data_IF_884208452946
#
_entry.id   IF_884208452946
#
_cell.length_a   1.000
_cell.length_b   1.000
_cell.length_c   1.000
_cell.angle_alpha   90.00
_cell.angle_beta   90.00
_cell.angle_gamma   90.00
#
_symmetry.space_group_name_H-M   'P 1'
#
loop_
_entity.id
_entity.type
_entity.pdbx_description
1 polymer ?
#
# COMPACT_ATOMS: atom_id res chain seq x y z
N UNK A 1 -13.19 16.58 35.83
CA UNK A 1 -12.00 17.09 36.82
C UNK A 1 -11.12 15.72 36.96
N UNK A 2 -11.01 14.44 37.37
CA UNK A 2 -10.40 13.10 37.20
C UNK A 2 -9.18 13.32 36.05
N UNK A 3 -10.21 13.32 34.54
CA UNK A 3 -9.27 13.30 33.78
C UNK A 3 -8.08 14.23 33.66
N UNK A 4 -8.20 15.08 33.93
CA UNK A 4 -7.56 16.40 33.99
C UNK A 4 -5.82 15.65 34.70
N UNK A 5 -6.44 15.75 35.77
CA UNK A 5 -5.01 14.85 36.91
C UNK A 5 -4.38 13.74 36.75
N UNK A 6 -5.07 12.66 35.38
CA UNK A 6 -4.23 11.17 35.02
C UNK A 6 -3.43 11.71 33.95
N UNK A 7 -3.88 13.19 33.04
CA UNK A 7 -3.28 13.66 31.98
C UNK A 7 -2.11 14.40 32.56
N UNK A 8 -2.13 14.73 33.53
CA UNK A 8 -0.74 15.60 34.09
C UNK A 8 0.44 14.65 34.48
N UNK A 9 0.03 13.55 35.07
CA UNK A 9 0.54 12.10 35.87
C UNK A 9 1.34 11.77 34.49
N UNK A 10 0.69 11.97 33.25
CA UNK A 10 1.27 11.05 31.44
C UNK A 10 2.30 11.94 31.47
N UNK A 11 1.90 13.58 30.81
CA UNK A 11 2.67 14.26 30.64
C UNK A 11 4.23 14.51 31.66
N UNK A 12 4.15 14.40 32.98
CA UNK A 12 5.30 14.69 33.80
C UNK A 12 6.05 13.03 33.78
N UNK A 13 5.25 12.07 33.00
CA UNK A 13 6.18 10.78 32.94
C UNK A 13 6.82 10.87 31.75
N UNK A 14 6.26 11.40 30.72
CA UNK A 14 6.60 11.56 29.02
C UNK A 14 8.09 12.83 29.23
N UNK A 15 8.10 13.73 29.96
CA UNK A 15 8.87 14.56 30.43
C UNK A 15 9.94 13.93 31.47
N UNK A 16 9.91 12.80 32.48
CA UNK A 16 10.80 11.86 32.45
C UNK A 16 11.78 10.84 31.93
N UNK A 17 11.23 10.65 31.12
CA UNK A 17 11.51 9.39 30.11
C UNK A 17 12.22 10.60 29.12
N UNK A 18 11.94 11.54 28.45
CA UNK A 18 12.87 12.20 27.56
C UNK A 18 13.77 12.29 28.12
N UNK A 19 14.40 13.11 29.47
CA UNK A 19 15.63 13.13 30.47
C UNK A 19 16.33 11.85 30.35
N UNK A 20 15.92 10.95 30.61
CA UNK A 20 16.62 9.50 30.69
C UNK A 20 17.18 8.91 29.52
N UNK A 21 16.97 9.73 28.48
CA UNK A 21 17.89 8.75 26.94
C UNK A 21 19.22 9.56 27.26
N UNK A 22 20.27 8.99 27.05
CA UNK A 22 21.50 9.02 26.22
C UNK A 22 21.81 8.64 25.04
N UNK A 23 22.92 9.86 24.21
CA UNK A 23 23.22 9.68 23.02
C UNK A 23 23.08 8.51 21.93
N UNK A 24 23.14 7.73 22.28
CA UNK A 24 22.44 6.30 21.83
C UNK A 24 21.13 6.53 20.28
N UNK A 25 20.45 7.55 20.59
CA UNK A 25 19.52 7.72 19.68
C UNK A 25 19.66 7.86 18.36
N UNK A 26 21.17 8.56 18.12
CA UNK A 26 21.82 9.61 17.24
C UNK A 26 22.10 8.18 16.33
N UNK A 27 22.52 6.91 16.86
CA UNK A 27 23.00 5.87 16.42
C UNK A 27 21.92 5.22 15.06
N UNK A 28 20.57 4.68 16.10
CA UNK A 28 19.53 4.28 15.51
C UNK A 28 19.08 5.48 14.33
N UNK A 29 18.97 6.25 14.28
CA UNK A 29 19.04 7.58 12.86
C UNK A 29 19.33 7.31 11.85
N UNK A 30 20.73 7.39 12.36
CA UNK A 30 21.82 7.27 10.99
C UNK A 30 21.70 6.15 10.86
N UNK A 31 21.41 4.63 11.22
CA UNK A 31 21.24 3.62 10.67
C UNK A 31 19.83 3.68 9.63
N UNK A 32 18.73 4.18 10.09
CA UNK A 32 17.59 4.45 9.31
C UNK A 32 18.09 5.50 7.88
N UNK A 33 18.47 6.12 8.22
CA UNK A 33 19.09 7.22 7.00
C UNK A 33 20.12 6.76 6.40
N UNK A 34 20.77 5.46 6.53
CA UNK A 34 21.92 5.08 5.81
C UNK A 34 20.86 3.99 5.23
N UNK A 35 20.02 3.33 5.25
CA UNK A 35 19.32 2.73 4.88
C UNK A 35 18.19 3.13 4.14
N UNK A 36 17.62 4.00 3.65
CA UNK A 36 17.12 4.80 3.09
C UNK A 36 17.97 5.32 1.76
N UNK A 37 19.12 5.78 1.99
CA UNK A 37 20.13 5.92 1.25
C UNK A 37 20.72 5.22 0.56
N UNK A 38 20.48 4.05 0.86
CA UNK A 38 21.18 2.76 0.09
C UNK A 38 20.24 2.16 -1.02
N UNK A 39 18.62 2.11 -0.75
CA UNK A 39 17.53 1.88 -1.22
C UNK A 39 17.68 2.69 -1.92
N UNK A 40 17.74 3.88 -2.55
CA UNK A 40 17.24 4.86 -3.41
C UNK A 40 18.72 4.81 -4.05
N UNK A 41 20.19 4.65 -3.57
CA UNK A 41 20.98 4.46 -4.61
C UNK A 41 20.60 3.23 -5.17
N UNK A 42 20.23 1.80 -5.07
CA UNK A 42 19.62 1.01 -5.51
C UNK A 42 18.81 0.91 -6.81
N UNK A 43 17.77 1.77 -5.94
CA UNK A 43 16.59 1.59 -7.41
C UNK A 43 17.09 2.82 -8.30
N UNK A 44 17.71 3.56 -7.72
CA UNK A 44 18.21 4.78 -9.14
C UNK A 44 19.24 4.18 -9.88
N UNK A 45 19.84 3.07 -9.74
CA UNK A 45 21.27 2.03 -10.21
C UNK A 45 20.58 1.26 -11.22
N UNK A 46 19.15 0.30 -10.71
CA UNK A 46 18.18 -0.90 -11.46
C UNK A 46 17.84 0.35 -12.69
N UNK A 47 17.20 1.60 -12.29
CA UNK A 47 16.42 2.43 -13.14
C UNK A 47 17.53 2.51 -14.32
N UNK A 48 18.85 3.08 -13.70
CA UNK A 48 19.87 3.57 -14.90
C UNK A 48 20.15 2.37 -15.58
N UNK A 49 20.13 0.98 -14.93
CA UNK A 49 20.52 0.11 -16.10
C UNK A 49 18.96 -0.96 -16.67
N UNK A 50 17.88 -0.48 -17.07
CA UNK A 50 16.84 -1.03 -17.47
C UNK A 50 16.45 -2.43 -16.08
N UNK A 51 16.59 -2.41 -15.32
CA UNK A 51 16.44 -3.93 -14.38
C UNK A 51 14.95 -3.22 -13.66
N UNK A 52 13.94 -4.41 -13.97
CA UNK A 52 13.04 -4.24 -12.60
C UNK A 52 13.01 -4.55 -11.19
N UNK A 53 14.07 -5.45 -11.24
CA UNK A 53 13.94 -6.32 -9.70
C UNK A 53 15.45 -6.43 -9.44
N UNK A 54 15.87 -6.85 -8.31
CA UNK A 54 17.17 -6.86 -8.00
C UNK A 54 17.25 -8.58 -8.05
N UNK A 55 16.56 -9.47 -8.07
CA UNK A 55 16.56 -10.55 -8.41
C UNK A 55 17.24 -11.18 -10.10
N UNK A 56 16.72 -10.25 -10.79
CA UNK A 56 17.79 -10.29 -12.18
C UNK A 56 19.11 -9.62 -12.36
N UNK A 57 20.07 -9.35 -11.36
CA UNK A 57 21.18 -9.20 -11.40
C UNK A 57 22.02 -10.42 -11.43
N UNK A 58 22.06 -11.87 -10.95
CA UNK A 58 22.71 -12.14 -10.90
C UNK A 58 23.13 -13.14 -12.72
N UNK A 59 21.93 -13.29 -12.77
CA UNK A 59 21.21 -13.58 -14.43
C UNK A 59 22.14 -12.76 -15.21
N UNK A 60 22.04 -10.88 -15.29
CA UNK A 60 22.38 -10.11 -15.84
C UNK A 60 24.20 -10.20 -15.54
N UNK A 61 24.75 -9.95 -14.70
CA UNK A 61 25.95 -10.47 -14.39
C UNK A 61 26.33 -11.85 -14.91
N UNK A 62 26.18 -12.92 -15.01
CA UNK A 62 26.56 -14.11 -16.04
C UNK A 62 26.97 -13.80 -17.57
N UNK A 63 25.58 -13.22 -18.00
CA UNK A 63 25.54 -12.80 -19.25
C UNK A 63 26.14 -11.59 -19.85
N UNK A 64 26.77 -10.32 -18.93
CA UNK A 64 27.83 -9.64 -19.56
C UNK A 64 28.93 -10.20 -19.33
N UNK A 65 29.29 -11.26 -18.39
CA UNK A 65 30.77 -11.93 -18.28
C UNK A 65 30.50 -12.55 -19.44
N UNK A 66 29.33 -13.39 -19.91
CA UNK A 66 29.85 -13.91 -21.48
C UNK A 66 30.13 -13.20 -22.57
N UNK A 67 29.77 -11.75 -22.45
CA UNK A 67 29.74 -11.16 -23.93
C UNK A 67 31.23 -10.55 -23.73
N UNK A 68 31.90 -9.97 -22.41
CA UNK A 68 32.95 -9.77 -22.18
C UNK A 68 33.88 -11.04 -22.91
N UNK A 69 33.64 -12.05 -22.22
CA UNK A 69 34.49 -13.03 -23.38
C UNK A 69 34.56 -13.39 -24.54
N UNK A 70 33.68 -13.05 -25.11
CA UNK A 70 32.86 -13.52 -26.52
C UNK A 70 34.05 -12.02 -27.36
N UNK A 71 33.65 -10.89 -26.71
CA UNK A 71 34.36 -9.50 -27.09
C UNK A 71 35.70 -9.72 -27.25
N UNK A 72 36.21 -10.22 -25.95
CA UNK A 72 37.98 -10.10 -26.02
C UNK A 72 38.50 -11.39 -27.35
N UNK A 73 37.52 -12.51 -27.39
CA UNK A 73 38.03 -13.52 -28.47
C UNK A 73 37.71 -13.33 -29.57
N UNK A 74 36.72 -12.27 -29.92
CA UNK A 74 36.97 -11.38 -31.39
C UNK A 74 37.98 -10.17 -31.75
N UNK A 75 38.61 -10.17 -30.65
CA UNK A 75 39.59 -8.76 -30.99
C UNK A 75 39.04 -7.67 -31.05
N UNK A 76 37.20 -7.41 -30.60
CA UNK A 76 37.01 -6.30 -30.55
C UNK A 76 36.87 -5.44 -28.24
N UNK A 77 38.23 -4.71 -28.38
CA UNK A 77 38.69 -4.51 -27.15
C UNK A 77 37.93 -3.46 -26.46
N UNK A 78 37.24 -2.69 -27.30
CA UNK A 78 36.27 -1.34 -26.93
C UNK A 78 34.94 -2.09 -26.23
N UNK A 79 34.68 -3.08 -27.25
CA UNK A 79 33.37 -3.54 -26.50
C UNK A 79 33.49 -4.07 -25.37
N UNK A 80 34.88 -4.76 -25.38
CA UNK A 80 35.00 -5.82 -24.12
C UNK A 80 35.11 -4.67 -23.13
N UNK A 81 35.72 -3.44 -23.24
CA UNK A 81 36.07 -2.29 -21.93
C UNK A 81 34.97 -1.82 -21.80
N UNK A 82 33.43 -1.43 -22.66
CA UNK A 82 32.06 -1.24 -22.23
C UNK A 82 31.46 -2.10 -21.64
N UNK A 83 31.39 -3.16 -22.17
CA UNK A 83 30.95 -3.92 -21.07
C UNK A 83 30.87 -4.83 -19.62
N UNK A 84 32.67 -4.37 -19.68
CA UNK A 84 33.72 -4.67 -18.09
C UNK A 84 32.95 -2.90 -17.28
N UNK A 85 32.75 -1.91 -17.99
CA UNK A 85 31.72 -0.75 -16.98
C UNK A 85 30.66 -1.12 -16.80
N UNK A 86 30.02 -1.71 -17.73
CA UNK A 86 28.63 -2.30 -17.41
C UNK A 86 28.67 -3.28 -16.39
N UNK A 87 29.46 -4.26 -16.19
CA UNK A 87 29.41 -5.79 -15.51
C UNK A 87 30.05 -4.68 -13.97
N UNK A 88 30.86 -3.66 -14.21
CA UNK A 88 31.64 -3.02 -12.46
C UNK A 88 29.86 -2.31 -12.31
N UNK A 89 29.19 -1.54 -12.67
CA UNK A 89 27.78 -0.86 -12.30
C UNK A 89 27.20 -2.24 -11.64
N UNK A 90 26.73 -3.10 -12.56
CA UNK A 90 25.88 -4.59 -12.08
C UNK A 90 25.80 -5.13 -10.60
N UNK A 91 27.70 -5.33 -10.44
CA UNK A 91 28.48 -5.64 -9.05
C UNK A 91 28.49 -4.55 -7.99
N UNK A 92 28.36 -3.57 -8.48
CA UNK A 92 28.19 -2.65 -7.08
C UNK A 92 26.55 -2.67 -6.74
N UNK A 93 25.56 -2.53 -7.85
CA UNK A 93 24.32 -2.75 -7.21
C UNK A 93 24.13 -4.35 -6.45
N UNK A 94 24.69 -5.28 -6.59
CA UNK A 94 24.79 -6.58 -6.39
C UNK A 94 25.54 -6.56 -4.51
N UNK A 95 26.12 -5.43 -4.80
CA UNK A 95 27.02 -5.10 -3.46
C UNK A 95 25.82 -4.33 -2.26
N UNK A 96 25.41 -3.45 -2.69
CA UNK A 96 24.45 -2.50 -2.13
C UNK A 96 23.16 -3.26 -1.92
N UNK A 97 22.61 -4.22 -3.08
CA UNK A 97 21.58 -5.00 -1.80
C UNK A 97 22.15 -6.15 -0.97
N UNK A 98 23.09 -6.90 -1.08
CA UNK A 98 23.89 -7.52 0.11
C UNK A 98 23.90 -6.82 1.80
N UNK A 99 24.62 -5.39 1.02
CA UNK A 99 24.60 -4.64 2.53
C UNK A 99 23.58 -3.96 2.96
N UNK A 100 22.25 -3.89 2.17
CA UNK A 100 20.87 -3.85 3.17
C UNK A 100 20.49 -5.57 3.26
N UNK A 101 20.69 -6.58 3.15
CA UNK A 101 20.39 -7.63 3.35
C UNK A 101 21.06 -7.56 4.96
N UNK A 102 22.42 -7.37 5.07
CA UNK A 102 23.00 -7.50 6.11
C UNK A 102 22.64 -6.21 7.40
N UNK A 103 21.93 -5.31 6.95
CA UNK A 103 21.59 -4.24 7.66
C UNK A 103 19.99 -4.50 8.55
N UNK A 104 19.26 -5.34 7.32
CA UNK A 104 17.80 -5.97 7.96
C UNK A 104 17.67 -7.28 8.19
N UNK A 105 19.30 -7.84 8.66
CA UNK A 105 19.11 -9.15 9.70
C UNK A 105 19.06 -8.94 10.91
N UNK A 106 18.49 -9.60 11.98
CA UNK A 106 18.91 -9.49 13.54
C UNK A 106 18.63 -11.25 13.60
N UNK A 107 19.96 -11.66 14.21
CA UNK A 107 20.25 -13.23 14.36
C UNK A 107 19.29 -13.57 15.51
N UNK A 108 18.41 -14.80 15.19
CA UNK A 108 17.68 -15.62 15.90
C UNK A 108 18.81 -16.77 16.22
N UNK A 109 19.12 -17.22 17.10
CA UNK A 109 19.79 -18.70 17.06
C UNK A 109 18.57 -19.89 17.28
N UNK A 110 19.31 -21.02 16.64
CA UNK A 110 18.74 -22.49 17.05
C UNK A 110 17.05 -22.90 17.81
N UNK A 111 16.28 -23.65 16.55
CA UNK A 111 16.38 -25.15 17.14
C UNK A 111 15.68 -25.65 16.22
N UNK A 112 16.58 -26.95 16.39
CA UNK A 112 16.36 -28.06 15.21
C UNK A 112 14.58 -29.06 15.15
N UNK A 113 14.06 -29.13 14.78
CA UNK A 113 13.15 -30.93 14.18
C UNK A 113 12.70 -31.18 13.43
N UNK A 114 12.98 -32.52 13.02
CA UNK A 114 12.24 -32.99 11.61
C UNK A 114 10.98 -33.47 12.02
N UNK A 115 10.33 -33.57 10.72
CA UNK A 115 8.41 -34.33 10.81
C UNK A 115 8.33 -35.38 11.22
N UNK A 116 6.91 -35.81 11.12
CA UNK A 116 6.53 -37.63 10.73
C UNK A 116 5.33 -36.63 10.11
N UNK A 117 5.18 -37.48 9.37
CA UNK A 117 4.04 -37.97 8.06
C UNK A 117 2.66 -38.63 8.52
N UNK A 118 1.73 -39.03 7.72
CA UNK A 118 0.21 -39.54 7.40
C UNK A 118 -0.83 -38.62 7.23
N UNK A 119 -1.06 -38.79 5.37
CA UNK A 119 -1.93 -39.62 4.81
C UNK A 119 -3.33 -39.97 5.22
N UNK A 120 -4.62 -39.86 4.57
CA UNK A 120 -4.99 -39.31 2.93
C UNK A 120 -6.18 -39.02 2.97
N UNK A 121 -7.37 -38.82 1.90
CA UNK A 121 -8.52 -39.02 1.34
C UNK A 121 -9.32 -38.11 1.41
N UNK A 122 -9.97 -37.35 0.46
CA UNK A 122 -11.49 -37.12 0.09
C UNK A 122 -12.36 -35.84 0.33
N UNK A 123 -13.07 -35.39 -0.33
CA UNK A 123 -13.04 -34.43 -1.34
C UNK A 123 -13.35 -33.42 -1.45
N UNK A 124 -13.70 -32.73 -2.65
CA UNK A 124 -14.14 -31.73 -3.47
C UNK A 124 -14.61 -30.28 -3.31
N UNK A 125 -14.18 -29.39 -3.86
CA UNK A 125 -13.46 -28.46 -4.43
C UNK A 125 -13.17 -26.75 -3.74
N UNK A 126 -12.70 -25.97 -4.12
CA UNK A 126 -12.84 -24.42 -4.32
C UNK A 126 -11.82 -24.05 -3.90
N UNK A 127 -11.22 -23.06 -4.50
CA UNK A 127 -10.23 -22.09 -4.68
C UNK A 127 -9.12 -22.33 -4.10
N UNK A 128 -7.81 -23.00 -4.89
CA UNK A 128 -6.49 -23.07 -5.02
C UNK A 128 -5.95 -22.65 -6.30
N UNK A 129 -6.29 -21.64 -6.85
CA UNK A 129 -5.84 -20.80 -7.86
C UNK A 129 -5.76 -19.66 -8.39
N UNK A 130 -4.55 -18.80 -7.71
CA UNK A 130 -4.44 -17.75 -7.84
C UNK A 130 -4.07 -17.27 -9.29
N UNK A 131 -4.80 -17.38 -10.28
CA UNK A 131 -5.35 -17.53 -11.41
C UNK A 131 -5.28 -15.63 -12.07
N UNK A 132 -5.00 -15.35 -13.16
CA UNK A 132 -4.65 -14.32 -14.35
C UNK A 132 -6.05 -13.19 -13.75
N UNK A 133 -7.35 -14.14 -13.48
CA UNK A 133 -8.59 -13.55 -13.20
C UNK A 133 -8.34 -12.46 -12.39
N UNK A 134 -8.22 -12.48 -11.50
CA UNK A 134 -7.79 -11.47 -10.72
C UNK A 134 -7.58 -10.07 -10.68
N UNK A 135 -6.09 -9.91 -11.54
CA UNK A 135 -6.05 -8.98 -12.25
C UNK A 135 -6.63 -8.46 -13.23
N UNK A 136 -7.45 -9.09 -14.16
CA UNK A 136 -8.66 -8.79 -14.91
C UNK A 136 -9.58 -8.17 -14.42
N UNK A 137 -9.82 -8.43 -13.35
CA UNK A 137 -11.30 -8.13 -12.44
C UNK A 137 -10.80 -7.18 -11.94
N UNK A 138 -9.74 -6.59 -11.12
CA UNK A 138 -9.11 -5.07 -10.78
C UNK A 138 -9.09 -4.23 -11.51
N UNK A 139 -8.41 -4.34 -13.15
CA UNK A 139 -8.43 -3.87 -14.16
C UNK A 139 -9.79 -3.55 -14.43
N UNK A 140 -10.86 -4.26 -14.61
CA UNK A 140 -11.93 -3.81 -14.92
C UNK A 140 -13.06 -3.05 -14.00
N UNK A 141 -12.90 -3.38 -12.64
CA UNK A 141 -13.28 -2.55 -11.86
C UNK A 141 -13.11 -0.81 -11.79
N UNK A 142 -11.29 -0.87 -12.04
CA UNK A 142 -10.60 0.42 -12.22
C UNK A 142 -11.10 1.39 -13.44
N UNK A 143 -11.65 1.07 -14.81
CA UNK A 143 -11.87 0.84 -15.48
C UNK A 143 -13.07 1.36 -15.62
N UNK A 144 -14.27 0.89 -14.81
CA UNK A 144 -15.72 1.58 -14.43
C UNK A 144 -15.57 2.68 -14.18
N UNK A 145 -14.48 2.40 -12.36
CA UNK A 145 -14.50 3.93 -12.05
C UNK A 145 -14.25 5.16 -12.75
N UNK A 146 -13.05 4.90 -13.63
CA UNK A 146 -12.48 5.80 -15.22
C UNK A 146 -13.85 5.95 -15.75
N UNK A 147 -14.94 5.43 -15.98
CA UNK A 147 -15.56 5.43 -16.74
C UNK A 147 -16.86 6.57 -16.09
N UNK A 148 -16.85 6.25 -14.68
CA UNK A 148 -17.93 6.98 -14.00
C UNK A 148 -17.45 8.56 -13.67
N UNK A 149 -16.20 8.95 -13.79
CA UNK A 149 -15.75 9.74 -13.28
C UNK A 149 -16.05 10.78 -14.53
N UNK A 150 -16.07 10.37 -15.52
CA UNK A 150 -15.48 10.80 -16.63
C UNK A 150 -17.25 12.03 -17.34
N UNK A 151 -18.05 11.96 -16.56
CA UNK A 151 -19.48 12.70 -16.08
C UNK A 151 -19.35 13.70 -15.21
N UNK A 152 -18.32 13.96 -14.50
CA UNK A 152 -18.25 14.74 -14.05
C UNK A 152 -16.99 15.76 -13.95
N UNK A 153 -16.06 14.85 -14.79
CA UNK A 153 -14.28 15.60 -15.23
C UNK A 153 -14.94 16.65 -16.79
N UNK A 154 -14.58 18.29 -16.42
CA UNK A 154 -14.81 18.76 -17.56
C UNK A 154 -13.79 18.59 -18.77
N UNK A 155 -14.28 19.59 -19.59
CA UNK A 155 -14.02 19.26 -21.24
C UNK A 155 -12.16 19.64 -20.91
N UNK A 156 -11.28 18.97 -20.37
CA UNK A 156 -9.98 19.64 -20.03
C UNK A 156 -9.06 18.80 -20.47
N UNK A 157 -7.50 18.79 -20.20
CA UNK A 157 -6.52 17.16 -20.50
C UNK A 157 -6.79 16.25 -20.01
N UNK A 158 -7.02 16.31 -18.24
CA UNK A 158 -7.68 15.24 -17.67
C UNK A 158 -8.57 14.49 -18.51
N UNK A 159 -9.95 14.94 -18.75
CA UNK A 159 -10.79 14.18 -19.22
C UNK A 159 -10.45 13.22 -20.62
N UNK A 160 -9.49 13.86 -21.66
CA UNK A 160 -8.87 13.29 -23.01
C UNK A 160 -7.62 12.03 -22.50
N UNK A 161 -6.73 12.31 -21.56
CA UNK A 161 -6.12 11.53 -20.93
C UNK A 161 -6.96 10.24 -20.39
N UNK A 162 -7.95 10.25 -19.80
CA UNK A 162 -8.80 9.33 -19.43
C UNK A 162 -9.50 8.47 -20.40
N UNK A 163 -10.01 9.14 -21.15
CA UNK A 163 -10.69 8.62 -22.68
C UNK A 163 -9.84 7.83 -23.16
N UNK A 164 -8.50 8.14 -23.30
CA UNK A 164 -7.41 7.48 -24.04
C UNK A 164 -7.24 6.37 -23.33
N UNK A 165 -6.76 6.48 -21.69
CA UNK A 165 -6.29 5.16 -20.98
C UNK A 165 -7.34 4.19 -20.99
N UNK A 166 -8.92 4.66 -21.29
CA UNK A 166 -10.16 3.96 -21.50
C UNK A 166 -9.99 3.09 -22.79
N UNK A 167 -9.49 3.83 -23.74
CA UNK A 167 -9.52 3.47 -24.74
C UNK A 167 -8.08 1.61 -24.95
N UNK A 168 -7.28 2.55 -25.10
CA UNK A 168 -6.24 1.51 -24.73
C UNK A 168 -6.02 0.63 -23.86
N UNK A 169 -6.54 0.91 -22.65
CA UNK A 169 -6.82 -0.66 -21.63
C UNK A 169 -8.19 -1.62 -22.64
N UNK A 170 -8.83 -0.97 -22.58
CA UNK A 170 -9.93 -2.05 -23.41
C UNK A 170 -9.54 -2.46 -24.76
N UNK A 171 -8.60 -2.05 -25.14
CA UNK A 171 -7.94 -2.47 -26.37
C UNK A 171 -6.63 -3.71 -25.92
N UNK A 172 -6.03 -3.65 -25.12
CA UNK A 172 -5.62 -4.49 -23.83
C UNK A 172 -5.91 -5.67 -23.56
N UNK A 173 -7.55 -5.50 -23.54
CA UNK A 173 -8.34 -6.69 -22.86
C UNK A 173 -8.84 -7.38 -23.46
N UNK A 174 -8.62 -6.78 -25.07
CA UNK A 174 -9.41 -7.54 -26.05
C UNK A 174 -11.10 -7.24 -26.04
N UNK A 175 -11.33 -6.40 -25.62
CA UNK A 175 -13.04 -5.96 -25.51
C UNK A 175 -13.27 -4.84 -26.55
N UNK A 176 -13.90 -5.06 -27.40
CA UNK A 176 -14.64 -4.69 -28.66
C UNK A 176 -13.91 -4.81 -29.54
N UNK A 177 -14.89 -5.00 -30.70
CA UNK A 177 -14.76 -4.97 -32.24
C UNK A 177 -14.71 -3.13 -33.11
N UNK A 178 -13.85 -3.18 -34.21
CA UNK A 178 -14.19 -2.49 -35.17
C UNK A 178 -13.36 -1.57 -36.10
N UNK A 179 -12.82 -1.80 -37.36
CA UNK A 179 -12.07 -0.99 -37.85
C UNK A 179 -12.10 -0.01 -38.72
N UNK A 180 -12.75 1.22 -37.84
CA UNK A 180 -12.82 2.52 -38.19
C UNK A 180 -11.69 3.89 -37.49
N UNK A 181 -10.94 3.16 -36.27
CA UNK A 181 -10.41 4.56 -35.16
C UNK A 181 -9.39 5.08 -35.76
N UNK A 182 -8.57 4.40 -36.54
CA UNK A 182 -7.22 5.13 -36.74
C UNK A 182 -7.20 6.81 -37.37
N UNK A 183 -8.30 8.09 -37.56
CA UNK A 183 -8.55 8.85 -38.01
C UNK A 183 -8.94 9.42 -37.12
N UNK A 184 -9.15 9.20 -36.38
CA UNK A 184 -10.31 9.60 -34.41
C UNK A 184 -8.87 9.65 -34.02
N UNK A 185 -8.08 8.76 -33.71
CA UNK A 185 -7.63 9.06 -32.68
C UNK A 185 -6.21 10.34 -32.79
N UNK A 186 -5.85 10.41 -33.95
CA UNK A 186 -4.50 11.65 -34.53
C UNK A 186 -5.30 13.22 -34.66
N UNK A 187 -6.42 13.25 -34.41
CA UNK A 187 -7.17 14.45 -34.31
C UNK A 187 -7.14 14.71 -32.52
N UNK A 188 -7.46 13.50 -31.98
CA UNK A 188 -7.59 13.68 -30.43
C UNK A 188 -6.14 13.80 -29.55
N UNK A 189 -5.06 13.41 -30.24
CA UNK A 189 -3.88 13.60 -29.48
C UNK A 189 -3.33 14.98 -29.91
N UNK A 190 -3.90 15.39 -31.12
CA UNK A 190 -3.54 16.92 -31.39
C UNK A 190 -4.39 17.78 -29.93
N UNK A 191 -5.68 17.43 -29.81
CA UNK A 191 -6.27 18.24 -29.19
C UNK A 191 -6.16 18.19 -27.85
N UNK A 192 -5.51 16.96 -27.05
CA UNK A 192 -4.79 16.63 -25.69
C UNK A 192 -3.30 17.65 -25.66
N UNK A 193 -2.66 17.95 -26.64
CA UNK A 193 -1.53 18.48 -26.95
C UNK A 193 -1.99 20.41 -26.59
N UNK A 194 -2.76 20.72 -27.40
CA UNK A 194 -3.26 21.98 -27.18
C UNK A 194 -3.85 22.40 -25.92
N UNK A 195 -4.91 21.26 -25.42
CA UNK A 195 -5.30 21.15 -23.82
C UNK A 195 -3.96 21.59 -22.79
N UNK A 196 -3.27 20.43 -22.72
CA UNK A 196 -2.00 20.71 -21.99
C UNK A 196 -1.07 21.96 -21.94
N UNK A 197 -1.11 22.92 -23.27
CA UNK A 197 -0.62 23.75 -23.45
C UNK A 197 -1.29 24.88 -22.89
N UNK A 198 -2.73 25.33 -23.23
CA UNK A 198 -3.65 25.92 -22.81
C UNK A 198 -3.42 26.06 -21.64
N UNK A 199 -3.94 24.93 -20.77
CA UNK A 199 -3.76 24.55 -19.00
C UNK A 199 -2.66 24.77 -18.77
N UNK A 200 -1.59 25.49 -19.45
CA UNK A 200 -0.45 25.10 -18.71
C UNK A 200 0.52 24.23 -17.84
N UNK A 201 0.27 23.20 -18.19
CA UNK A 201 0.41 21.96 -18.00
C UNK A 201 1.91 21.48 -18.54
N UNK A 202 2.40 22.15 -19.60
CA UNK A 202 3.56 22.31 -20.27
C UNK A 202 4.98 21.73 -19.64
N UNK A 203 5.73 21.23 -18.82
CA UNK A 203 6.87 21.27 -18.16
C UNK A 203 8.11 20.15 -18.99
N UNK A 204 8.78 20.02 -19.07
CA UNK A 204 9.84 19.72 -19.65
C UNK A 204 9.70 17.78 -19.18
N UNK A 205 8.97 17.28 -18.11
CA UNK A 205 8.69 15.76 -18.10
C UNK A 205 7.45 15.95 -19.02
N UNK A 206 6.41 16.87 -18.68
CA UNK A 206 5.22 16.21 -19.91
C UNK A 206 5.43 16.49 -21.45
N UNK A 207 6.54 17.20 -21.56
CA UNK A 207 6.86 16.91 -23.06
C UNK A 207 7.75 15.87 -23.58
N UNK A 208 8.55 15.34 -22.17
CA UNK A 208 9.35 14.02 -22.90
C UNK A 208 7.95 12.84 -22.85
N UNK A 209 7.26 12.90 -21.94
CA UNK A 209 6.31 12.05 -22.27
C UNK A 209 5.57 12.23 -23.08
N UNK A 210 5.02 13.32 -23.68
CA UNK A 210 4.28 13.53 -24.85
C UNK A 210 5.22 13.19 -26.20
N UNK A 211 6.29 13.12 -26.30
CA UNK A 211 6.63 12.72 -27.35
C UNK A 211 6.78 11.26 -27.22
N UNK A 212 7.32 10.71 -26.14
CA UNK A 212 7.59 9.39 -25.91
C UNK A 212 5.70 8.49 -26.49
N UNK A 213 5.22 9.24 -26.02
CA UNK A 213 3.50 8.73 -26.85
C UNK A 213 3.58 8.70 -28.01
N UNK A 214 3.85 9.81 -28.55
CA UNK A 214 3.57 9.69 -30.06
C UNK A 214 4.52 8.92 -30.17
N UNK A 215 5.91 8.09 -30.51
CA UNK A 215 6.51 7.47 -31.08
C UNK A 215 6.11 6.15 -30.34
N UNK A 216 5.35 5.68 -29.14
CA UNK A 216 4.42 4.48 -28.82
C UNK A 216 3.67 4.13 -29.67
N UNK A 217 2.51 5.07 -30.34
CA UNK A 217 1.90 4.95 -31.00
C UNK A 217 1.88 4.66 -32.46
N UNK A 218 3.33 5.32 -32.83
CA UNK A 218 3.64 4.89 -34.10
C UNK A 218 4.22 3.16 -34.49
N UNK A 219 4.58 3.05 -33.34
CA UNK A 219 4.70 1.40 -32.92
C UNK A 219 4.16 0.55 -32.59
N UNK A 220 2.49 1.07 -32.55
CA UNK A 220 1.27 0.11 -32.39
C UNK A 220 1.61 -0.66 -30.95
N UNK A 221 2.29 0.44 -29.48
CA UNK A 221 2.63 -0.50 -28.56
C UNK A 221 1.66 0.15 -27.02
N UNK A 222 0.81 -0.84 -27.15
CA UNK A 222 -0.56 -0.41 -26.42
C UNK A 222 -0.36 -0.24 -24.97
N UNK A 223 0.49 -1.25 -24.78
CA UNK A 223 1.25 -0.96 -22.98
C UNK A 223 1.98 0.15 -22.47
N UNK A 224 2.87 0.70 -23.84
CA UNK A 224 3.90 1.77 -22.98
C UNK A 224 3.03 3.12 -23.59
N UNK A 225 1.78 2.96 -24.74
CA UNK A 225 0.77 4.07 -24.45
C UNK A 225 -0.07 3.81 -22.80
N UNK A 226 -0.30 2.99 -22.31
CA UNK A 226 -1.09 2.98 -21.24
C UNK A 226 0.07 3.69 -20.58
N UNK A 227 1.06 3.05 -20.21
CA UNK A 227 2.31 3.44 -19.52
C UNK A 227 2.19 4.95 -19.63
N UNK A 228 2.74 5.59 -20.91
CA UNK A 228 2.74 7.11 -20.54
C UNK A 228 1.49 8.16 -20.16
N UNK A 229 0.22 7.30 -20.82
CA UNK A 229 -0.80 8.14 -20.17
C UNK A 229 -1.29 8.17 -18.61
N UNK A 230 -0.64 6.64 -17.83
CA UNK A 230 -1.02 7.38 -16.55
C UNK A 230 0.38 7.95 -16.12
N UNK A 231 1.15 8.26 -16.41
CA UNK A 231 2.47 9.03 -15.69
C UNK A 231 1.66 10.41 -16.13
N UNK A 232 1.08 11.21 -17.37
CA UNK A 232 0.80 12.28 -18.25
C UNK A 232 -0.26 12.38 -16.89
N UNK A 233 -1.07 11.57 -17.13
CA UNK A 233 -1.94 11.84 -16.31
C UNK A 233 -1.94 12.16 -14.06
N UNK A 234 -0.86 11.13 -13.63
CA UNK A 234 -0.39 11.26 -12.55
C UNK A 234 0.46 12.90 -12.31
N UNK A 235 1.50 13.31 -13.23
CA UNK A 235 1.95 15.18 -13.89
C UNK A 235 1.11 16.07 -13.55
N UNK A 236 -0.41 15.83 -14.35
CA UNK A 236 -1.22 16.96 -14.56
C UNK A 236 -2.36 16.98 -13.21
N UNK A 237 -2.73 15.31 -12.72
CA UNK A 237 -3.49 15.58 -11.76
C UNK A 237 -2.56 15.11 -10.43
N UNK A 238 -1.82 15.79 -9.43
CA UNK A 238 -1.21 15.58 -8.29
C UNK A 238 -2.39 15.10 -7.56
N UNK A 239 -3.80 15.44 -7.15
CA UNK A 239 -4.15 14.95 -6.40
C UNK A 239 -5.89 14.54 -7.55
N UNK A 240 -5.98 13.50 -6.98
CA UNK A 240 -7.62 12.86 -7.51
C UNK A 240 -8.81 13.58 -6.14
N UNK A 241 -9.50 14.73 -6.64
CA UNK A 241 -10.93 15.09 -6.23
C UNK A 241 -11.61 13.92 -6.26
N UNK A 242 -11.77 13.42 -7.22
CA UNK A 242 -13.02 12.49 -7.47
C UNK A 242 -12.49 11.43 -6.64
N UNK A 243 -12.01 11.01 -6.49
CA UNK A 243 -11.25 9.83 -5.65
C UNK A 243 -11.52 10.35 -3.76
N UNK A 244 -11.40 11.72 -3.51
CA UNK A 244 -11.38 11.78 -1.99
C UNK A 244 -12.81 12.20 -2.04
N UNK A 245 -13.77 12.70 -2.90
CA UNK A 245 -14.89 12.80 -3.08
C UNK A 245 -15.49 11.40 -2.75
N UNK A 246 -15.35 10.50 -3.42
CA UNK A 246 -15.50 8.93 -3.47
C UNK A 246 -15.65 8.47 -1.83
N UNK A 247 -14.51 8.60 -1.22
CA UNK A 247 -13.44 7.82 -0.27
C UNK A 247 -15.11 8.81 1.26
N UNK A 248 -14.86 10.33 0.95
CA UNK A 248 -15.53 11.41 1.59
C UNK A 248 -16.95 10.66 2.10
N UNK A 249 -17.71 10.12 0.44
CA UNK A 249 -18.80 10.13 0.86
C UNK A 249 -19.19 8.64 1.48
N UNK A 250 -18.10 8.01 1.42
CA UNK A 250 -18.42 6.34 2.45
C UNK A 250 -17.98 6.67 3.58
N UNK A 251 -16.87 7.81 4.38
CA UNK A 251 -16.79 7.90 5.48
C UNK A 251 -18.09 8.76 6.21
N UNK A 252 -19.02 9.85 5.45
CA UNK A 252 -20.02 10.38 5.62
C UNK A 252 -21.01 8.97 6.25
N UNK A 253 -21.31 7.77 4.86
CA UNK A 253 -22.28 7.00 5.34
C UNK A 253 -22.01 6.32 6.67
N UNK A 254 -21.14 6.39 6.68
CA UNK A 254 -20.37 5.31 8.19
C UNK A 254 -20.39 6.09 9.54
N UNK A 255 -20.01 7.87 9.49
CA UNK A 255 -20.33 8.78 10.52
C UNK A 255 -22.09 8.92 10.43
N UNK A 256 -22.94 8.31 9.31
CA UNK A 256 -24.33 8.41 9.81
C UNK A 256 -25.06 7.46 10.43
N UNK A 257 -23.88 5.67 10.40
CA UNK A 257 -24.26 4.41 10.99
C UNK A 257 -23.38 4.47 12.50
N UNK A 258 -22.89 5.59 12.83
CA UNK A 258 -22.61 5.59 14.21
C UNK A 258 -22.91 6.56 14.75
N UNK A 259 -24.11 7.63 14.54
CA UNK A 259 -24.51 8.58 15.31
C UNK A 259 -25.25 8.30 16.07
N UNK A 260 -24.90 9.31 17.17
CA UNK A 260 -25.70 9.13 18.37
C UNK A 260 -25.39 7.77 19.30
N UNK A 261 -24.27 6.90 18.93
CA UNK A 261 -24.07 5.69 19.66
C UNK A 261 -23.05 5.82 20.32
N UNK A 262 -22.66 5.11 20.93
CA UNK A 262 -21.64 4.23 22.09
C UNK A 262 -20.51 4.23 21.27
N UNK A 263 -19.80 4.30 20.96
CA UNK A 263 -18.51 3.56 20.07
C UNK A 263 -17.31 3.10 21.07
N UNK A 264 -16.61 2.07 20.77
CA UNK A 264 -15.10 2.00 20.85
C UNK A 264 -14.35 2.08 19.76
N UNK A 265 -13.88 2.85 19.86
CA UNK A 265 -12.99 3.18 18.89
C UNK A 265 -11.47 2.24 19.02
N UNK A 266 -10.89 1.23 18.29
CA UNK A 266 -9.59 0.61 18.23
C UNK A 266 -8.88 1.86 17.51
N UNK A 267 -7.66 1.85 18.17
CA UNK A 267 -6.11 2.43 18.18
C UNK A 267 -4.92 2.18 18.26
N UNK A 268 -4.37 2.48 17.30
CA UNK A 268 -2.87 1.87 17.27
C UNK A 268 -1.97 2.09 15.78
N UNK A 269 -0.63 1.84 15.92
CA UNK A 269 -0.35 1.69 14.62
C UNK A 269 -0.65 0.30 13.52
N UNK A 270 -0.05 0.63 12.30
CA UNK A 270 -0.60 -0.62 11.35
C UNK A 270 0.07 -1.89 11.66
N UNK A 271 -0.53 -2.98 11.89
CA UNK A 271 0.29 -4.46 12.30
C UNK A 271 -0.13 -4.64 13.59
N UNK A 272 -0.57 -3.55 14.48
CA UNK A 272 -1.18 -3.79 15.92
C UNK A 272 -2.27 -5.05 16.12
N UNK A 273 -2.61 -5.19 15.05
CA UNK A 273 -3.64 -6.16 15.31
C UNK A 273 -5.21 -6.01 15.51
N UNK A 274 -5.36 -4.53 15.11
CA UNK A 274 -6.51 -3.91 15.58
C UNK A 274 -7.92 -4.77 14.50
N UNK A 275 -7.86 -4.71 13.28
CA UNK A 275 -8.46 -5.52 12.29
C UNK A 275 -9.07 -7.20 12.82
N UNK A 276 -7.75 -8.06 12.85
CA UNK A 276 -7.51 -8.81 13.78
C UNK A 276 -8.92 -8.98 15.30
N UNK A 277 -8.27 -8.41 15.96
CA UNK A 277 -9.28 -8.35 17.78
C UNK A 277 -10.22 -7.70 17.29
N UNK A 278 -10.97 -7.39 16.27
CA UNK A 278 -12.36 -6.58 15.57
C UNK A 278 -12.81 -8.22 15.40
N UNK A 279 -12.14 -8.74 14.33
CA UNK A 279 -12.61 -10.19 14.34
C UNK A 279 -12.90 -10.99 14.78
N UNK A 280 -11.63 -11.60 15.98
CA UNK A 280 -12.09 -12.32 16.90
C UNK A 280 -13.66 -11.86 18.00
N UNK A 281 -13.21 -10.37 18.53
CA UNK A 281 -14.58 -10.29 18.85
C UNK A 281 -15.82 -10.18 18.53
N UNK A 282 -16.00 -10.33 17.40
CA UNK A 282 -17.36 -10.73 16.68
C UNK A 282 -17.63 -12.22 16.69
N UNK A 283 -16.49 -13.05 16.98
CA UNK A 283 -16.74 -14.63 16.64
C UNK A 283 -16.53 -15.32 15.23
N UNK A 284 -15.95 -14.64 14.72
CA UNK A 284 -14.72 -15.04 13.71
C UNK A 284 -13.90 -15.97 14.26
N UNK A 285 -13.84 -17.53 14.06
CA UNK A 285 -12.99 -18.41 14.34
C UNK A 285 -11.37 -18.39 13.80
N UNK A 286 -10.71 -18.09 14.91
CA UNK A 286 -9.15 -17.81 14.15
C UNK A 286 -8.25 -19.03 13.98
N UNK A 287 -7.46 -19.52 13.31
CA UNK A 287 -6.25 -20.43 12.67
C UNK A 287 -5.14 -19.51 12.90
N UNK A 288 -4.06 -20.25 13.39
CA UNK A 288 -3.07 -20.06 13.39
C UNK A 288 -2.06 -20.81 11.61
N UNK A 289 -1.47 -19.91 10.73
CA UNK A 289 -1.03 -20.12 9.49
C UNK A 289 0.00 -19.72 9.26
N UNK A 290 1.34 -20.87 8.70
CA UNK A 290 2.00 -20.35 8.21
C UNK A 290 1.93 -20.01 6.52
N UNK A 291 2.45 -18.68 6.09
CA UNK A 291 1.58 -17.74 4.71
C UNK A 291 3.63 -17.57 4.64
N UNK A 292 3.63 -18.58 3.42
CA UNK A 292 5.10 -17.91 2.46
C UNK A 292 4.76 -16.60 1.55
N UNK A 293 6.12 -15.81 2.33
CA UNK A 293 6.48 -14.24 1.98
C UNK A 293 6.87 -14.49 0.78
N UNK A 294 8.09 -15.23 0.72
CA UNK A 294 9.06 -15.34 -0.15
C UNK A 294 9.55 -16.92 -0.62
N UNK A 295 9.96 -17.31 -1.80
CA UNK A 295 10.59 -18.73 -1.89
C UNK A 295 11.34 -18.84 -0.25
N UNK A 296 10.56 -20.05 0.15
CA UNK A 296 11.36 -20.68 1.46
C UNK A 296 11.79 -19.73 3.06
N UNK A 297 11.05 -18.88 2.96
CA UNK A 297 10.57 -18.08 4.13
C UNK A 297 9.09 -17.81 4.31
N UNK A 298 8.63 -18.22 5.73
CA UNK A 298 7.59 -18.05 6.17
C UNK A 298 7.28 -17.34 7.42
N UNK A 299 6.11 -16.90 7.43
CA UNK A 299 5.54 -15.94 8.49
C UNK A 299 4.66 -16.63 9.34
N UNK A 300 4.71 -16.76 10.14
CA UNK A 300 3.40 -17.32 11.09
C UNK A 300 2.54 -15.98 11.53
N UNK A 301 1.41 -16.39 11.43
CA UNK A 301 -0.12 -15.39 10.94
C UNK A 301 -0.92 -15.99 11.82
N UNK A 302 -2.37 -15.35 11.98
CA UNK A 302 -3.07 -15.58 12.74
C UNK A 302 -4.50 -15.23 11.34
N UNK A 303 -4.89 -16.29 10.66
CA UNK A 303 -6.32 -15.49 10.11
C UNK A 303 -7.47 -16.23 10.00
N UNK A 304 -8.25 -16.13 9.77
CA UNK A 304 -9.56 -16.09 9.76
C UNK A 304 -10.11 -17.95 9.53
N UNK A 305 -10.71 -18.81 9.93
CA UNK A 305 -10.85 -20.13 9.75
C UNK A 305 -12.61 -19.96 9.81
N UNK A 306 -12.81 -19.93 8.05
CA UNK A 306 -14.07 -20.44 7.82
C UNK A 306 -14.87 -18.83 7.41
N UNK A 307 -16.26 -18.92 6.66
CA UNK A 307 -16.36 -17.49 6.37
C UNK A 307 -17.21 -16.59 8.00
N UNK A 308 -17.14 -15.32 7.67
CA UNK A 308 -17.71 -14.49 8.84
C UNK A 308 -19.05 -14.76 9.12
N UNK A 309 -19.08 -14.54 10.63
CA UNK A 309 -20.67 -14.55 11.15
C UNK A 309 -21.47 -13.46 11.07
N UNK A 310 -20.71 -12.28 11.25
CA UNK A 310 -21.58 -11.38 11.27
C UNK A 310 -20.92 -11.20 9.66
N UNK A 311 -21.73 -10.29 9.21
CA UNK A 311 -22.15 -9.82 7.76
C UNK A 311 -21.67 -8.30 7.58
N UNK A 312 -21.56 -7.76 8.89
CA UNK A 312 -20.54 -5.95 9.03
C UNK A 312 -19.18 -6.62 9.17
N UNK A 313 -18.50 -8.30 9.22
CA UNK A 313 -17.20 -8.40 9.13
C UNK A 313 -16.73 -8.07 7.33
N UNK A 314 -17.19 -7.86 6.17
CA UNK A 314 -16.88 -8.05 5.08
C UNK A 314 -16.20 -7.04 4.48
N UNK A 315 -16.17 -6.05 5.22
CA UNK A 315 -15.59 -5.04 5.23
C UNK A 315 -14.42 -4.79 6.29
N UNK A 316 -13.91 -5.77 6.98
CA UNK A 316 -12.67 -5.88 7.38
C UNK A 316 -12.08 -6.88 6.84
N UNK A 317 -10.91 -6.52 6.44
CA UNK A 317 -9.74 -7.28 5.36
C UNK A 317 -8.55 -7.83 6.80
N UNK A 318 -8.47 -8.99 7.15
CA UNK A 318 -7.71 -9.47 8.00
C UNK A 318 -6.26 -10.48 7.45
N UNK A 319 -5.42 -9.96 6.98
CA UNK A 319 -4.55 -11.07 6.20
C UNK A 319 -2.82 -10.83 6.49
N UNK A 320 -1.95 -11.48 6.45
CA UNK A 320 -0.27 -11.71 7.07
C UNK A 320 0.00 -10.48 4.94
N UNK A 321 -0.77 -11.38 4.02
CA UNK A 321 -0.61 -10.18 2.81
C UNK A 321 -1.26 -9.32 2.26
N UNK A 322 -2.49 -9.05 3.28
CA UNK A 322 -3.23 -7.58 2.88
C UNK A 322 -2.56 -6.85 3.45
N UNK A 323 -1.82 -5.46 2.61
CA UNK A 323 -1.60 -4.09 3.29
C UNK A 323 -2.66 -3.77 3.90
N UNK A 324 -2.68 -3.53 5.06
CA UNK A 324 -3.84 -3.24 5.84
C UNK A 324 -4.01 -1.72 5.55
N UNK A 325 -4.81 -1.11 4.53
CA UNK A 325 -4.81 0.44 4.60
C UNK A 325 -6.31 0.32 5.17
N UNK A 326 -7.10 0.31 6.06
CA UNK A 326 -8.16 0.55 6.90
C UNK A 326 -8.64 2.04 6.12
N UNK A 327 -9.31 2.14 4.92
CA UNK A 327 -9.51 3.84 4.09
C UNK A 327 -10.37 4.65 4.83
N UNK A 328 -11.28 4.28 5.82
CA UNK A 328 -12.35 4.95 6.31
C UNK A 328 -12.73 4.36 8.13
N UNK A 329 -13.53 4.38 8.93
CA UNK A 329 -13.87 3.90 10.43
C UNK A 329 -14.81 3.28 9.72
N UNK A 330 -14.16 1.82 10.16
CA UNK A 330 -15.55 0.61 9.65
C UNK A 330 -16.14 0.10 11.25
N UNK A 331 -17.75 0.39 11.49
CA UNK A 331 -18.57 0.09 12.76
C UNK A 331 -18.56 -1.53 12.50
N UNK A 332 -18.72 -2.29 13.17
CA UNK A 332 -19.31 -3.31 13.77
C UNK A 332 -19.96 -3.42 14.79
N UNK A 333 -21.14 -3.70 14.88
CA UNK A 333 -22.24 -3.53 15.82
C UNK A 333 -22.27 -4.72 16.75
N UNK A 334 -21.54 -5.34 17.62
CA UNK A 334 -21.74 -7.00 18.95
C UNK A 334 -22.52 -6.73 19.71
N UNK A 335 -23.21 -7.85 19.40
CA UNK A 335 -24.11 -8.24 20.92
C UNK A 335 -23.94 -8.40 21.84
N UNK A 336 -23.79 -8.20 23.02
CA UNK A 336 -23.10 -8.09 24.16
C UNK A 336 -23.67 -9.39 24.98
N UNK A 337 -24.31 -10.05 24.81
CA UNK A 337 -24.86 -11.53 24.62
C UNK A 337 -23.74 -12.46 24.17
N UNK A 338 -23.39 -12.01 23.15
CA UNK A 338 -22.23 -12.72 22.40
C UNK A 338 -20.53 -12.71 23.22
N UNK A 339 -20.53 -11.58 24.18
CA UNK A 339 -19.14 -11.30 25.16
C UNK A 339 -19.32 -11.71 25.90
N UNK A 340 -20.38 -11.32 26.86
CA UNK A 340 -20.41 -11.40 28.41
C UNK A 340 -21.80 -12.55 28.80
N UNK A 341 -22.53 -13.02 27.70
CA UNK A 341 -23.48 -14.23 28.24
C UNK A 341 -24.85 -13.58 28.15
N UNK A 342 -25.56 -15.02 27.85
CA UNK A 342 -27.34 -15.08 27.61
C UNK A 342 -27.80 -13.44 28.42
N UNK A 343 -27.56 -12.87 29.86
CA UNK A 343 -28.28 -12.01 30.21
C UNK A 343 -28.06 -10.66 29.78
N UNK A 344 -26.95 -10.47 29.01
CA UNK A 344 -27.09 -8.97 28.57
C UNK A 344 -27.61 -8.76 27.02
N UNK A 345 -28.39 -7.62 26.98
CA UNK A 345 -29.33 -7.48 25.71
C UNK A 345 -28.80 -6.40 25.24
N UNK A 346 -27.63 -5.70 25.59
CA UNK A 346 -27.36 -4.44 24.95
C UNK A 346 -25.91 -4.78 23.77
N UNK A 347 -25.89 -3.47 23.20
CA UNK A 347 -24.93 -3.91 22.13
C UNK A 347 -23.74 -2.92 21.80
N UNK A 348 -22.72 -3.22 21.50
CA UNK A 348 -21.79 -2.25 21.39
C UNK A 348 -21.47 -2.42 20.06
N UNK A 349 -20.78 -0.99 19.79
CA UNK A 349 -20.30 -0.56 18.40
C UNK A 349 -18.38 -0.49 18.67
N UNK A 350 -18.13 -1.70 17.71
CA UNK A 350 -16.38 -1.40 17.88
C UNK A 350 -16.24 -1.06 16.29
N UNK A 351 -15.20 0.04 16.06
CA UNK A 351 -14.66 1.17 15.45
C UNK A 351 -13.52 0.62 14.76
N UNK A 352 -12.88 -0.31 13.69
CA UNK A 352 -11.41 -0.48 13.05
C UNK A 352 -11.43 1.37 12.66
N UNK A 353 -10.26 1.79 13.26
CA UNK A 353 -9.74 3.04 12.41
C UNK A 353 -8.51 2.74 11.19
N UNK A 354 -8.30 3.72 10.65
CA UNK A 354 -7.06 3.11 9.74
C UNK A 354 -5.95 3.82 10.88
N UNK A 355 -4.69 2.92 10.40
CA UNK A 355 -3.77 2.96 11.34
C UNK A 355 -3.05 4.15 11.51
N UNK A 356 -2.52 4.57 12.18
CA UNK A 356 -1.71 6.15 12.44
C UNK A 356 -0.63 6.34 11.40
N UNK A 357 -0.02 7.74 10.38
CA UNK A 357 0.68 7.36 9.61
C UNK A 357 0.82 6.49 8.72
N UNK A 358 -1.19 5.85 8.15
CA UNK A 358 -1.00 5.41 7.08
C UNK A 358 -0.61 5.73 5.42
N UNK A 359 0.33 5.27 4.87
CA UNK A 359 0.49 5.43 3.84
C UNK A 359 0.01 4.94 1.88
N UNK A 360 -1.28 4.90 2.43
CA UNK A 360 -1.90 4.28 1.35
C UNK A 360 -2.20 5.73 -0.20
N UNK A 361 -1.68 6.88 0.34
CA UNK A 361 -1.21 8.19 -0.51
C UNK A 361 -2.29 9.62 -0.31
N UNK A 362 -2.01 10.76 -0.98
CA UNK A 362 -2.82 11.21 -0.07
C UNK A 362 -4.08 12.10 -0.37
N UNK A 363 -4.30 11.27 -1.14
CA UNK A 363 -6.17 11.29 -1.26
C UNK A 363 -6.22 10.54 0.11
N UNK A 364 -6.35 9.01 0.43
CA UNK A 364 -6.61 8.56 1.42
C UNK A 364 -6.16 8.98 2.68
N UNK A 365 -4.81 9.46 2.83
CA UNK A 365 -4.81 10.54 4.00
C UNK A 365 -6.04 11.60 4.09
N UNK A 366 -6.37 12.00 3.26
CA UNK A 366 -7.04 13.84 3.59
C UNK A 366 -8.24 12.67 3.83
N UNK A 367 -8.85 11.41 3.12
CA UNK A 367 -10.38 11.12 3.50
C UNK A 367 -10.15 10.54 4.70
N UNK A 368 -9.04 9.80 4.66
CA UNK A 368 -9.26 9.47 6.07
C UNK A 368 -9.16 10.64 7.39
N UNK A 369 -8.44 11.65 7.15
CA UNK A 369 -8.86 13.01 8.11
C UNK A 369 -10.09 12.98 8.36
N UNK A 370 -10.39 13.47 7.16
CA UNK A 370 -12.60 14.19 6.91
C UNK A 370 -13.07 12.92 7.97
N UNK A 371 -12.64 11.92 7.46
CA UNK A 371 -13.77 10.60 7.91
C UNK A 371 -13.44 10.73 9.38
N UNK A 372 -12.87 10.47 9.96
CA UNK A 372 -12.74 10.05 11.45
C UNK A 372 -12.82 11.62 11.97
N UNK A 373 -12.99 12.78 11.35
CA UNK A 373 -12.60 13.82 12.22
C UNK A 373 -14.96 14.10 12.65
N UNK A 374 -15.17 13.64 11.12
CA UNK A 374 -16.62 13.71 10.81
C UNK A 374 -17.64 12.24 11.52
N UNK A 375 -16.78 11.43 11.40
CA UNK A 375 -17.36 10.36 12.39
C UNK A 375 -17.32 10.33 13.68
N UNK A 376 -16.60 11.33 14.32
CA UNK A 376 -16.27 11.20 15.65
C UNK A 376 -17.36 12.49 16.39
N UNK A 377 -17.35 13.59 15.83
CA UNK A 377 -18.71 14.52 15.83
C UNK A 377 -19.95 14.27 16.60
N UNK A 378 -20.65 13.34 15.45
CA UNK A 378 -21.79 12.97 15.47
C UNK A 378 -21.86 11.37 16.23
N UNK A 379 -21.07 11.48 16.79
CA UNK A 379 -21.02 9.70 18.12
C UNK A 379 -21.61 10.51 19.41
N UNK A 380 -22.82 9.83 20.58
CA UNK A 380 -22.59 10.32 21.60
C UNK A 380 -21.90 10.27 22.68
N UNK A 381 -20.61 9.47 22.63
CA UNK A 381 -19.62 8.76 23.69
C UNK A 381 -18.46 8.10 22.94
N UNK A 382 -17.31 8.37 22.79
CA UNK A 382 -16.26 7.46 21.98
C UNK A 382 -15.07 6.98 23.50
N UNK A 383 -15.54 6.07 23.45
CA UNK A 383 -14.07 5.22 24.38
C UNK A 383 -13.15 4.55 23.27
N UNK A 384 -11.83 4.93 23.75
CA UNK A 384 -10.48 4.46 23.73
C UNK A 384 -9.76 2.94 23.64
N UNK A 385 -9.92 2.41 22.92
CA UNK A 385 -9.35 1.11 23.00
C UNK A 385 -7.93 0.94 22.34
N UNK A 386 -6.80 1.09 23.13
CA UNK A 386 -5.10 0.95 22.53
C UNK A 386 -4.58 -0.31 21.85
N UNK A 387 -4.67 -0.78 21.24
CA UNK A 387 -3.36 -1.54 21.04
C UNK A 387 -2.21 -1.29 20.66
N UNK A 388 -0.73 -2.26 21.44
CA UNK A 388 -0.08 -1.86 21.49
C UNK A 388 0.40 -3.07 20.95
N UNK A 389 1.63 -3.17 19.58
CA UNK A 389 2.23 -4.39 19.54
C UNK A 389 3.46 -4.55 20.42
N UNK A 390 3.95 -5.93 21.14
CA UNK A 390 4.88 -5.92 21.54
C UNK A 390 6.45 -5.59 20.88
N UNK A 391 6.76 -5.76 19.62
CA UNK A 391 7.53 -5.20 18.87
C UNK A 391 7.80 -3.79 18.19
N UNK A 392 6.75 -3.33 18.62
CA UNK A 392 6.55 -1.67 18.61
C UNK A 392 6.55 -1.12 19.91
N UNK A 393 6.51 -1.55 20.82
CA UNK A 393 6.98 -0.36 22.53
C UNK A 393 8.67 -0.59 21.68
N UNK A 394 9.35 -0.85 21.37
CA UNK A 394 10.56 -0.79 21.36
C UNK A 394 11.39 -0.91 22.60
N UNK A 395 12.84 -1.42 22.75
CA UNK A 395 13.41 -1.22 24.10
C UNK A 395 13.58 -0.02 24.85
N UNK A 396 12.91 0.89 24.62
CA UNK A 396 12.37 2.01 25.48
C UNK A 396 11.67 2.51 25.47
N UNK A 397 10.04 1.86 25.46
CA UNK A 397 8.88 2.25 25.23
C UNK A 397 8.91 3.29 24.32
N UNK A 398 9.50 3.41 23.52
CA UNK A 398 9.36 4.72 22.31
C UNK A 398 8.05 4.40 21.54
N UNK A 399 6.83 3.24 21.75
CA UNK A 399 5.78 3.18 21.37
C UNK A 399 4.54 3.57 22.18
N UNK A 400 4.81 4.08 23.51
CA UNK A 400 4.24 4.16 24.35
C UNK A 400 4.07 5.83 24.30
N UNK A 401 5.63 6.47 23.93
CA UNK A 401 5.48 7.84 23.68
C UNK A 401 4.98 8.40 22.60
N UNK A 402 4.51 7.75 21.56
CA UNK A 402 4.35 8.00 20.23
C UNK A 402 2.63 8.01 20.60
N UNK A 403 2.19 6.77 21.20
CA UNK A 403 1.17 6.95 21.14
C UNK A 403 0.21 7.83 22.25
N UNK A 404 0.83 8.23 23.40
CA UNK A 404 0.72 9.38 24.41
C UNK A 404 0.71 10.48 23.40
N UNK A 405 1.62 11.08 22.51
CA UNK A 405 1.60 12.22 21.92
C UNK A 405 0.37 11.89 20.96
N UNK A 406 0.07 11.23 20.36
CA UNK A 406 -1.20 10.82 19.76
C UNK A 406 -2.56 11.47 20.53
N UNK A 407 -2.79 10.82 21.32
CA UNK A 407 -3.65 11.10 22.48
C UNK A 407 -4.25 12.54 23.38
N UNK A 408 -2.63 13.04 23.00
CA UNK A 408 -2.49 14.52 23.35
C UNK A 408 -3.30 15.57 22.50
N UNK A 409 -2.86 15.47 21.01
CA UNK A 409 -3.43 15.77 20.41
C UNK A 409 -5.22 15.83 19.81
N UNK A 410 -5.22 14.53 20.25
CA UNK A 410 -6.84 14.22 19.60
C UNK A 410 -7.73 14.51 20.79
N UNK A 411 -6.92 15.07 22.02
CA UNK A 411 -7.86 15.94 23.31
C UNK A 411 -7.52 17.75 23.55
N UNK A 412 -6.49 17.83 22.28
CA UNK A 412 -6.11 19.39 22.57
C UNK A 412 -6.86 20.33 21.88
N UNK A 413 -7.94 19.68 21.13
CA UNK A 413 -9.00 20.81 20.17
C UNK A 413 -10.01 21.56 21.26
#
# INVERSE_FOLDING_TARGET
MKFLGELKELKELSDKIARWIPNKSVSLFNHELKLQELKEKLNSGLTKINLLNVNQLPGEIRDAEERIKKYQKQGRQENAQDEMKFLHELQELERISEEICTLTSVPSADLTHEPTTESSLSALPVITEISTSDEHNKKRLYLEVLLGDMTDIPSCAEKTIVEFLVHYENRLLEVCTSSQEENVETSSLQKLQDQIKREEFLTEDTKVILQDLKIHKDSSNYQSIVDCLKKLLQAIRPLNVLEIQRLVREAEKTAELIRDKEIILLIGETGTGKSTTIQFLTGSKMKKTKVEIVSGRFLEDITIDGPPQNPQLHRISSSALNKSETRYITPVTVPLRDILGAHENDHITLCDAPGFSDTAGPEVDIANSLGVIEALKGTKSVKLLVLLSYKSLGDRGQGIQKLAEILINMVRE
#
